data_IF_389512970450
#
_entry.id   IF_389512970450
#
_cell.length_a   1.000
_cell.length_b   1.000
_cell.length_c   1.000
_cell.angle_alpha   90.00
_cell.angle_beta   90.00
_cell.angle_gamma   90.00
#
_symmetry.space_group_name_H-M   'P 1'
#
loop_
_entity.id
_entity.type
_entity.pdbx_description
1 polymer ?
#
# COMPACT_ATOMS: atom_id res chain seq x y z
N UNK A 1 -64.47 17.75 -45.82
CA UNK A 1 -64.45 16.17 -44.75
C UNK A 1 -63.82 15.49 -45.23
N UNK A 2 -62.88 14.71 -44.14
CA UNK A 2 -62.13 13.53 -44.62
C UNK A 2 -60.94 14.06 -43.46
N UNK A 3 -60.76 13.60 -42.59
CA UNK A 3 -59.89 13.66 -41.48
C UNK A 3 -59.20 12.45 -42.06
N UNK A 4 -57.80 12.05 -41.80
CA UNK A 4 -57.22 10.47 -42.33
C UNK A 4 -56.45 10.72 -41.25
N UNK A 5 -56.08 9.91 -39.83
CA UNK A 5 -55.14 10.44 -38.76
C UNK A 5 -53.95 9.17 -39.38
N UNK A 6 -52.65 10.23 -39.08
CA UNK A 6 -51.47 10.07 -39.32
C UNK A 6 -50.73 8.53 -38.18
N UNK A 7 -50.88 7.41 -38.60
CA UNK A 7 -50.51 6.34 -37.29
C UNK A 7 -49.44 6.70 -36.46
N UNK A 8 -49.59 6.00 -35.11
CA UNK A 8 -49.24 6.68 -34.17
C UNK A 8 -48.22 5.54 -34.19
N UNK A 9 -46.34 5.96 -34.40
CA UNK A 9 -45.55 5.07 -33.52
C UNK A 9 -45.58 5.35 -32.19
N UNK A 10 -45.71 3.89 -31.99
CA UNK A 10 -45.39 3.49 -30.06
C UNK A 10 -43.89 3.58 -30.15
N UNK A 11 -43.29 4.09 -28.74
CA UNK A 11 -41.97 4.15 -28.54
C UNK A 11 -42.57 2.49 -27.24
N UNK A 12 -41.20 1.77 -27.34
CA UNK A 12 -41.93 0.79 -26.49
C UNK A 12 -41.23 1.51 -24.81
N UNK A 13 -41.82 1.01 -24.23
CA UNK A 13 -42.03 0.81 -22.34
C UNK A 13 -40.07 1.13 -22.19
N UNK A 14 -39.56 1.91 -21.92
CA UNK A 14 -38.02 1.85 -20.85
C UNK A 14 -38.81 1.39 -19.41
N UNK A 15 -38.17 0.17 -18.81
CA UNK A 15 -38.27 -0.16 -17.71
C UNK A 15 -37.65 1.27 -16.52
N UNK A 16 -38.20 1.67 -16.36
CA UNK A 16 -37.91 2.88 -15.10
C UNK A 16 -37.13 2.10 -14.29
N UNK A 17 -36.12 2.53 -13.90
CA UNK A 17 -34.91 2.42 -13.00
C UNK A 17 -35.54 2.87 -11.78
N UNK A 18 -36.27 2.17 -10.75
CA UNK A 18 -36.59 2.02 -9.29
C UNK A 18 -35.14 2.44 -8.47
N UNK A 19 -35.09 3.93 -8.59
CA UNK A 19 -34.27 4.13 -7.03
C UNK A 19 -35.29 4.02 -5.82
N UNK A 20 -34.85 2.72 -5.62
CA UNK A 20 -34.58 2.61 -3.74
C UNK A 20 -34.19 1.06 -3.54
N UNK A 21 -32.78 1.25 -3.37
CA UNK A 21 -32.80 0.28 -1.93
C UNK A 21 -31.56 0.73 -1.56
N UNK A 22 -31.25 1.60 -0.59
CA UNK A 22 -29.78 2.32 0.15
C UNK A 22 -30.06 1.81 1.27
N UNK A 23 -29.33 0.44 1.13
CA UNK A 23 -28.84 -0.08 2.68
C UNK A 23 -27.35 -0.49 1.86
N UNK A 24 -26.27 0.63 1.88
CA UNK A 24 -24.84 0.22 1.44
C UNK A 24 -24.60 -0.34 3.47
N UNK A 25 -24.09 -1.25 3.57
CA UNK A 25 -23.54 -1.62 5.42
C UNK A 25 -22.02 -0.30 5.18
N UNK A 26 -22.06 0.49 6.09
CA UNK A 26 -21.46 1.05 6.47
C UNK A 26 -20.03 0.29 6.92
N UNK A 27 -19.34 -0.15 5.77
CA UNK A 27 -18.27 -1.19 6.10
C UNK A 27 -17.24 -0.47 6.27
N UNK A 28 -16.29 0.10 7.09
CA UNK A 28 -14.79 0.67 7.37
C UNK A 28 -14.39 -0.18 7.61
N UNK A 29 -13.02 0.00 7.25
CA UNK A 29 -11.62 -1.07 7.48
C UNK A 29 -11.94 -0.64 9.20
N UNK A 30 -10.97 -1.71 10.07
CA UNK A 30 -11.06 -1.57 11.69
C UNK A 30 -10.12 -0.45 11.50
N UNK A 31 -10.26 0.48 13.08
CA UNK A 31 -9.08 0.87 13.72
C UNK A 31 -8.89 1.00 15.04
N UNK A 32 -7.75 0.79 15.08
CA UNK A 32 -6.97 0.42 15.97
C UNK A 32 -6.47 1.18 16.80
N UNK A 33 -6.40 1.44 18.16
CA UNK A 33 -5.65 2.33 19.24
C UNK A 33 -4.42 1.62 19.95
N UNK A 34 -3.53 2.63 19.42
CA UNK A 34 -1.65 1.49 19.84
C UNK A 34 -1.49 2.43 21.34
N UNK A 35 -2.55 3.49 21.85
CA UNK A 35 -2.01 4.06 23.16
C UNK A 35 -1.66 3.20 24.71
N UNK A 36 -1.89 2.15 24.50
CA UNK A 36 -1.96 1.11 25.30
C UNK A 36 -0.36 0.48 25.05
N UNK A 37 0.37 0.18 24.15
CA UNK A 37 2.05 -0.07 23.84
C UNK A 37 2.85 0.97 23.80
N UNK A 38 2.46 2.46 24.70
CA UNK A 38 3.19 3.56 25.05
C UNK A 38 2.70 3.90 26.26
N UNK A 39 2.34 3.20 26.80
CA UNK A 39 1.74 3.54 27.93
C UNK A 39 3.08 2.21 29.42
N UNK A 40 3.00 2.75 30.49
CA UNK A 40 3.96 2.03 31.20
C UNK A 40 3.49 0.63 31.73
N UNK A 41 4.67 -0.46 31.95
CA UNK A 41 4.00 -2.05 32.16
C UNK A 41 3.41 -1.90 33.49
N UNK A 42 3.56 -0.99 34.44
CA UNK A 42 2.76 -0.76 36.09
C UNK A 42 1.23 -0.45 35.30
N UNK A 43 0.91 -0.23 34.71
CA UNK A 43 -0.33 0.67 34.37
C UNK A 43 -1.47 -0.39 34.69
N UNK A 44 -2.62 -0.24 34.94
CA UNK A 44 -3.66 -1.35 35.78
C UNK A 44 -4.18 -1.82 34.44
N UNK A 45 -4.45 -3.08 34.32
CA UNK A 45 -4.90 -3.90 32.77
C UNK A 45 -4.02 -3.49 31.76
N UNK A 46 -2.58 -3.05 31.74
CA UNK A 46 -2.23 -3.23 30.87
C UNK A 46 -2.29 -3.84 29.60
N UNK A 47 -1.53 -4.98 30.15
CA UNK A 47 -1.21 -6.45 29.54
C UNK A 47 -2.29 -6.82 28.93
N UNK A 48 -3.34 -6.76 29.73
CA UNK A 48 -4.63 -7.35 28.75
C UNK A 48 -5.33 -6.50 27.91
N UNK A 49 -5.23 -5.16 28.16
CA UNK A 49 -5.15 -4.05 26.79
C UNK A 49 -4.51 -4.62 25.61
N UNK A 50 -3.27 -4.52 25.48
CA UNK A 50 -2.12 -4.82 24.75
C UNK A 50 -2.56 -5.60 23.89
N UNK A 51 -3.08 -7.44 24.77
CA UNK A 51 -3.39 -8.89 23.82
C UNK A 51 -4.56 -8.31 23.35
N UNK A 52 -5.63 -7.56 23.72
CA UNK A 52 -6.81 -7.15 23.06
C UNK A 52 -6.74 -6.87 21.57
N UNK A 53 -5.68 -5.45 21.63
CA UNK A 53 -4.99 -4.89 20.60
C UNK A 53 -4.17 -5.89 19.69
N UNK A 54 -3.44 -7.00 19.92
CA UNK A 54 -2.80 -8.25 19.17
C UNK A 54 -4.12 -8.72 18.59
N UNK A 55 -5.18 -9.11 19.65
CA UNK A 55 -6.26 -10.18 18.81
C UNK A 55 -7.49 -9.23 17.34
N UNK A 56 -7.14 -7.62 17.71
CA UNK A 56 -7.99 -7.10 16.96
C UNK A 56 -7.18 -6.49 15.69
N UNK A 57 -5.96 -6.83 15.97
CA UNK A 57 -5.14 -7.02 14.65
C UNK A 57 -4.82 -8.08 13.76
N UNK A 58 -4.99 -8.99 14.79
CA UNK A 58 -5.33 -10.42 13.86
C UNK A 58 -6.17 -10.91 13.11
N UNK A 59 -7.61 -10.13 13.35
CA UNK A 59 -9.13 -10.05 13.05
C UNK A 59 -9.18 -9.35 11.67
N UNK A 60 -8.08 -7.99 11.94
CA UNK A 60 -8.11 -6.97 11.00
C UNK A 60 -7.15 -7.80 9.78
N UNK A 61 -6.61 -8.24 9.74
CA UNK A 61 -5.12 -8.92 8.70
C UNK A 61 -6.04 -10.20 8.64
N UNK A 62 -6.93 -11.27 8.92
CA UNK A 62 -7.36 -12.20 8.55
C UNK A 62 -8.79 -11.93 7.64
N UNK A 63 -9.39 -10.91 8.31
CA UNK A 63 -10.75 -10.38 7.41
C UNK A 63 -10.62 -9.02 6.29
N UNK A 64 -9.89 -8.26 6.44
CA UNK A 64 -9.37 -7.25 5.82
C UNK A 64 -8.19 -7.25 5.07
N UNK A 65 -7.38 -7.70 5.42
CA UNK A 65 -5.68 -7.23 5.04
C UNK A 65 -5.14 -5.44 5.31
N UNK A 66 -6.07 -4.94 6.01
CA UNK A 66 -6.10 -3.56 5.66
C UNK A 66 -6.88 -3.01 7.55
N UNK A 67 -6.35 -1.92 7.90
CA UNK A 67 -6.94 -1.50 9.13
C UNK A 67 -6.05 0.14 9.10
N UNK A 68 -7.01 1.04 9.88
CA UNK A 68 -5.90 2.24 10.47
C UNK A 68 -5.71 2.08 11.46
N UNK A 69 -4.78 2.48 12.36
CA UNK A 69 -3.84 2.88 13.41
C UNK A 69 -3.96 4.14 14.14
N UNK A 70 -4.13 4.82 15.29
CA UNK A 70 -3.88 5.62 15.76
C UNK A 70 -3.18 5.97 17.23
N UNK A 71 -2.51 6.70 17.73
CA UNK A 71 -1.59 6.44 18.91
C UNK A 71 -0.42 5.94 18.32
N UNK A 72 -0.18 5.22 17.28
CA UNK A 72 1.00 4.94 17.04
C UNK A 72 2.55 4.95 16.83
N UNK A 73 2.67 6.09 17.99
CA UNK A 73 4.27 6.75 18.33
C UNK A 73 5.10 8.09 17.43
N UNK A 74 4.60 7.45 16.02
CA UNK A 74 4.90 8.48 14.88
C UNK A 74 4.53 9.94 15.09
N UNK A 75 5.77 10.90 15.16
CA UNK A 75 5.25 12.55 15.72
C UNK A 75 4.40 13.18 14.30
N UNK A 76 3.09 13.72 14.81
CA UNK A 76 2.07 14.06 13.77
C UNK A 76 2.78 15.35 13.40
N UNK A 77 3.52 16.44 13.70
CA UNK A 77 3.86 17.07 13.46
C UNK A 77 5.43 16.97 12.32
N UNK A 78 5.75 15.86 12.26
CA UNK A 78 7.05 15.06 11.32
C UNK A 78 5.92 14.73 10.32
N UNK A 79 4.75 14.04 10.01
CA UNK A 79 3.95 13.90 9.21
C UNK A 79 3.56 15.27 8.35
N UNK A 80 2.87 15.73 9.21
CA UNK A 80 2.58 17.51 8.66
C UNK A 80 3.79 18.12 8.02
N UNK A 81 4.58 18.02 8.32
CA UNK A 81 6.29 18.82 7.75
C UNK A 81 6.38 17.99 6.61
N UNK A 82 6.35 17.03 6.40
CA UNK A 82 6.57 16.16 5.46
C UNK A 82 5.89 16.17 4.49
N UNK A 83 4.03 16.20 4.57
CA UNK A 83 3.27 16.49 3.75
C UNK A 83 3.26 17.70 2.80
N UNK A 84 4.00 18.80 3.75
CA UNK A 84 3.91 19.93 2.92
C UNK A 84 5.48 19.98 2.21
N UNK A 85 6.70 19.43 2.53
CA UNK A 85 7.89 18.78 1.83
C UNK A 85 7.32 18.33 1.09
N UNK A 86 6.55 17.43 0.44
CA UNK A 86 5.91 16.39 -0.64
C UNK A 86 5.47 17.67 -1.58
N UNK A 87 4.53 18.49 -1.10
CA UNK A 87 3.10 19.18 -1.76
C UNK A 87 4.39 20.29 -2.43
N UNK A 88 5.30 21.10 -1.64
CA UNK A 88 6.61 22.08 -2.06
C UNK A 88 6.92 21.43 -3.12
N UNK A 89 7.58 19.78 -3.18
CA UNK A 89 8.04 19.48 -4.58
C UNK A 89 7.81 19.33 -5.67
N UNK A 90 6.16 18.51 -5.49
CA UNK A 90 5.68 18.39 -6.57
C UNK A 90 5.12 19.97 -7.06
N UNK A 91 4.98 20.83 -6.50
CA UNK A 91 4.76 22.42 -7.33
C UNK A 91 5.66 22.47 -7.73
N UNK A 92 6.89 22.19 -7.94
CA UNK A 92 8.44 22.87 -8.72
C UNK A 92 8.10 21.93 -10.22
N UNK A 93 8.64 23.02 -11.44
CA UNK A 93 8.93 22.52 -12.64
C UNK A 93 9.11 21.42 -12.82
N UNK A 94 7.92 20.85 -13.52
CA UNK A 94 8.32 19.39 -14.47
C UNK A 94 10.43 18.88 -14.28
N UNK A 95 10.74 19.83 -14.94
CA UNK A 95 12.24 20.38 -15.26
C UNK A 95 13.11 19.96 -13.85
N UNK A 96 12.47 20.60 -12.65
CA UNK A 96 13.56 20.22 -11.66
C UNK A 96 13.04 19.11 -10.76
N UNK A 97 11.38 18.62 -11.19
CA UNK A 97 11.35 17.22 -10.93
C UNK A 97 12.06 16.23 -11.41
N UNK A 98 12.05 16.22 -12.88
CA UNK A 98 13.04 15.70 -13.52
C UNK A 98 14.38 14.87 -13.18
N UNK A 99 15.29 16.07 -12.16
CA UNK A 99 16.47 15.92 -11.66
C UNK A 99 16.62 15.35 -10.73
N UNK A 100 15.32 14.75 -10.17
CA UNK A 100 15.24 13.59 -8.95
C UNK A 100 15.36 12.01 -9.78
N UNK A 101 16.33 11.86 -10.23
CA UNK A 101 16.23 10.61 -10.92
C UNK A 101 17.80 10.02 -11.18
N UNK A 102 17.61 8.89 -11.23
CA UNK A 102 19.12 8.51 -11.73
C UNK A 102 19.42 8.20 -13.27
N UNK A 103 20.70 8.46 -13.14
CA UNK A 103 20.88 8.53 -14.26
C UNK A 103 20.19 7.14 -15.34
N UNK A 104 19.90 7.39 -16.63
CA UNK A 104 19.30 6.30 -17.79
C UNK A 104 20.18 5.14 -17.66
N UNK A 105 19.75 3.76 -17.56
CA UNK A 105 20.26 2.75 -17.13
C UNK A 105 21.36 2.13 -15.93
N UNK A 106 21.44 3.15 -15.43
CA UNK A 106 22.26 3.15 -13.76
C UNK A 106 21.84 2.56 -12.83
N UNK A 107 20.30 2.18 -12.73
CA UNK A 107 19.42 1.71 -11.53
C UNK A 107 18.83 0.51 -11.83
N UNK A 108 18.24 -0.41 -12.02
CA UNK A 108 17.46 -1.67 -12.40
C UNK A 108 16.54 -1.77 -12.42
N UNK A 109 15.77 -0.36 -11.09
CA UNK A 109 14.44 -0.18 -10.83
C UNK A 109 13.65 1.41 -11.34
N UNK A 110 12.52 1.59 -11.57
CA UNK A 110 12.54 2.53 -11.63
C UNK A 110 12.33 3.49 -10.38
N UNK A 111 12.98 4.68 -10.47
CA UNK A 111 13.29 5.16 -8.77
C UNK A 111 13.19 6.59 -8.94
N UNK A 112 13.19 7.19 -7.89
CA UNK A 112 12.95 8.64 -8.05
C UNK A 112 11.66 9.21 -8.44
N UNK A 113 11.68 10.23 -8.63
CA UNK A 113 10.40 10.92 -9.85
C UNK A 113 9.76 10.49 -10.79
N UNK A 114 8.31 10.09 -10.98
CA UNK A 114 7.84 9.77 -11.92
C UNK A 114 6.40 10.67 -12.35
N UNK A 115 5.93 10.59 -13.87
CA UNK A 115 4.78 11.69 -13.32
C UNK A 115 4.41 10.72 -14.40
N UNK A 116 2.71 10.86 -14.33
CA UNK A 116 1.84 9.99 -15.09
C UNK A 116 2.54 7.89 -15.37
N UNK A 117 2.66 8.18 -14.37
CA UNK A 117 3.15 6.27 -14.62
C UNK A 117 1.43 4.95 -15.15
N UNK A 118 1.90 4.12 -15.95
CA UNK A 118 0.80 2.99 -16.32
C UNK A 118 1.42 2.47 -17.68
N UNK A 119 0.72 2.10 -18.18
CA UNK A 119 0.41 1.55 -19.89
C UNK A 119 -0.49 2.07 -20.83
N UNK A 120 0.13 1.72 -22.13
CA UNK A 120 -0.42 2.50 -23.33
C UNK A 120 -1.83 1.95 -22.83
N UNK A 121 -2.91 3.31 -23.14
CA UNK A 121 -4.60 3.46 -22.86
C UNK A 121 -5.09 3.01 -21.33
N UNK A 122 -4.31 2.87 -20.18
CA UNK A 122 -4.68 2.58 -18.52
C UNK A 122 -3.33 3.49 -18.14
N UNK A 123 -3.53 5.32 -18.35
CA UNK A 123 -3.05 6.33 -17.75
C UNK A 123 -3.60 6.36 -16.32
N UNK A 124 -2.24 6.28 -15.38
CA UNK A 124 -2.34 6.31 -14.17
C UNK A 124 -2.12 8.02 -13.70
N UNK A 125 -3.08 9.12 -13.24
CA UNK A 125 -3.40 10.45 -13.32
C UNK A 125 -2.70 10.74 -11.54
N UNK A 126 -1.18 10.11 -11.71
CA UNK A 126 -0.84 10.75 -10.36
C UNK A 126 0.93 11.18 -10.78
N UNK A 127 1.55 11.60 -9.69
CA UNK A 127 3.39 11.88 -9.86
C UNK A 127 3.53 11.27 -8.36
N UNK A 128 4.83 10.46 -8.46
CA UNK A 128 5.64 10.34 -7.03
C UNK A 128 7.02 10.05 -7.36
N UNK A 129 7.30 10.01 -5.77
CA UNK A 129 9.01 9.70 -5.56
C UNK A 129 9.37 8.71 -5.24
N UNK A 130 9.80 8.20 -5.53
CA UNK A 130 10.40 6.72 -5.19
C UNK A 130 11.89 6.66 -4.32
N UNK A 131 11.77 6.27 -2.91
CA UNK A 131 13.33 5.97 -2.67
C UNK A 131 13.28 4.86 -1.58
N UNK A 132 14.63 4.15 -1.81
CA UNK A 132 14.82 3.10 -0.55
C UNK A 132 15.26 3.50 0.52
N UNK A 133 15.27 3.18 1.60
CA UNK A 133 15.49 3.68 3.07
C UNK A 133 16.97 3.48 3.08
N UNK A 134 17.65 4.20 3.53
CA UNK A 134 19.16 3.60 4.13
C UNK A 134 19.12 2.48 5.27
N UNK A 135 19.63 1.43 5.10
CA UNK A 135 20.12 0.40 6.12
C UNK A 135 21.02 1.27 7.00
N UNK A 136 20.84 1.76 8.39
CA UNK A 136 21.23 2.35 9.15
C UNK A 136 23.19 1.36 9.05
N UNK A 137 23.26 0.69 8.97
CA UNK A 137 24.39 -0.04 8.46
C UNK A 137 25.58 1.41 8.50
N UNK A 138 26.53 1.18 9.18
CA UNK A 138 27.94 2.58 8.77
C UNK A 138 27.88 1.68 7.53
N UNK A 139 28.49 0.26 7.22
CA UNK A 139 28.85 0.14 5.84
C UNK A 139 27.64 -0.20 4.76
N UNK A 140 27.35 0.74 4.00
CA UNK A 140 26.56 0.68 3.29
C UNK A 140 27.29 -0.51 2.12
N UNK A 141 25.84 -1.59 2.36
CA UNK A 141 26.04 -2.67 1.58
C UNK A 141 26.45 -2.69 -0.11
N UNK A 142 27.16 -2.68 -0.71
CA UNK A 142 27.91 -2.78 -2.16
C UNK A 142 26.34 -2.88 -2.78
N UNK A 143 25.84 -4.13 -2.31
CA UNK A 143 24.46 -4.19 -3.27
C UNK A 143 23.04 -3.31 -2.73
N UNK A 144 23.15 -2.52 -2.07
CA UNK A 144 22.06 -1.50 -1.37
C UNK A 144 21.55 -0.57 -2.66
N UNK A 145 20.46 -0.40 -2.30
CA UNK A 145 19.74 0.05 -3.67
C UNK A 145 19.58 1.71 -3.36
N UNK A 146 19.63 2.04 -1.68
CA UNK A 146 19.74 3.12 -1.69
C UNK A 146 20.89 4.27 -2.16
N UNK A 147 21.93 3.39 -2.70
CA UNK A 147 23.13 4.03 -3.86
C UNK A 147 22.60 4.98 -4.60
N UNK A 148 21.56 4.38 -4.98
CA UNK A 148 21.13 5.28 -6.18
C UNK A 148 19.91 6.17 -5.77
N UNK A 149 19.57 6.48 -4.81
CA UNK A 149 18.82 7.55 -4.90
C UNK A 149 19.42 8.94 -5.02
N UNK A 150 18.60 9.76 -5.77
CA UNK A 150 18.72 10.92 -5.76
C UNK A 150 17.67 11.96 -5.06
N UNK A 151 18.94 12.84 -4.17
CA UNK A 151 17.73 13.35 -3.26
C UNK A 151 17.67 14.70 -4.09
N UNK A 152 16.23 15.66 -4.28
CA UNK A 152 16.16 16.38 -4.58
C UNK A 152 16.54 17.33 -3.78
N UNK A 153 17.13 18.64 -4.35
CA UNK A 153 18.06 20.14 -3.99
C UNK A 153 16.88 21.11 -3.23
N UNK A 154 15.38 21.20 -3.84
CA UNK A 154 14.37 21.80 -3.47
C UNK A 154 13.29 20.89 -3.05
N UNK A 155 12.27 21.40 -2.20
CA UNK A 155 13.21 22.63 -1.03
C UNK A 155 14.00 22.30 -0.20
N UNK A 156 14.83 23.20 0.46
CA UNK A 156 15.82 23.25 1.13
C UNK A 156 16.49 22.64 2.14
N UNK A 157 14.87 22.30 2.57
CA UNK A 157 14.64 21.53 3.79
C UNK A 157 13.95 19.84 3.40
N UNK A 158 14.19 19.45 2.04
CA UNK A 158 13.19 18.44 2.42
C UNK A 158 13.92 17.16 2.41
N UNK A 159 15.89 17.39 2.65
CA UNK A 159 16.18 15.82 3.51
C UNK A 159 16.83 16.05 4.42
N UNK A 160 16.38 17.22 4.99
CA UNK A 160 16.39 17.11 6.37
C UNK A 160 14.78 16.73 6.97
N UNK A 161 13.89 17.05 6.39
CA UNK A 161 12.56 16.38 6.93
C UNK A 161 12.26 14.92 6.32
N UNK A 162 12.47 15.07 5.10
CA UNK A 162 12.24 13.34 4.61
C UNK A 162 13.25 12.25 5.18
N UNK A 163 14.67 12.74 4.35
CA UNK A 163 15.41 11.68 4.62
C UNK A 163 15.97 11.35 5.55
N UNK A 164 16.11 12.38 6.63
CA UNK A 164 16.75 12.08 8.13
C UNK A 164 15.79 11.83 9.15
N UNK A 165 14.76 12.51 8.96
CA UNK A 165 13.82 11.94 10.32
C UNK A 165 12.75 11.30 9.55
N UNK A 166 11.74 11.68 8.79
CA UNK A 166 10.53 10.69 8.18
C UNK A 166 11.01 9.35 7.67
N UNK A 167 11.91 9.56 6.96
CA UNK A 167 12.29 7.87 6.33
C UNK A 167 12.62 6.68 8.08
N UNK A 168 13.14 7.74 8.78
CA UNK A 168 14.12 7.06 10.13
C UNK A 168 12.68 6.29 10.69
N UNK A 169 11.99 7.47 11.16
CA UNK A 169 11.14 7.28 11.87
C UNK A 169 9.73 6.54 11.87
N UNK A 170 9.65 7.22 10.48
CA UNK A 170 8.55 6.07 9.49
C UNK A 170 9.43 4.49 9.50
N UNK A 171 10.08 4.03 9.57
CA UNK A 171 10.65 2.89 9.32
C UNK A 171 10.39 2.18 10.57
N UNK A 172 10.92 2.87 11.79
CA UNK A 172 10.72 2.18 13.21
C UNK A 172 9.10 1.86 13.17
N UNK A 173 8.27 2.80 12.99
CA UNK A 173 6.73 2.82 12.79
C UNK A 173 6.55 0.89 12.25
N UNK A 174 7.04 1.22 11.02
CA UNK A 174 6.52 0.39 10.07
C UNK A 174 6.97 -1.58 10.98
N UNK A 175 8.57 -1.25 11.34
CA UNK A 175 9.10 -2.32 12.51
C UNK A 175 8.18 -2.41 12.98
N UNK A 176 7.83 -1.75 14.22
CA UNK A 176 6.99 -1.66 15.47
C UNK A 176 5.76 -2.83 15.10
N UNK A 177 4.98 -2.02 13.95
CA UNK A 177 3.83 -2.48 13.29
C UNK A 177 4.08 -4.07 12.87
N UNK A 178 5.17 -4.14 12.32
CA UNK A 178 5.38 -5.65 12.02
C UNK A 178 5.47 -6.59 13.30
N UNK A 179 6.29 -5.83 14.09
CA UNK A 179 6.37 -6.90 15.52
C UNK A 179 5.15 -7.10 15.87
N UNK A 180 3.78 -6.55 15.96
CA UNK A 180 2.65 -6.58 16.37
C UNK A 180 1.80 -7.38 15.84
N UNK A 181 2.17 -7.34 14.24
CA UNK A 181 1.16 -8.18 13.38
C UNK A 181 2.13 -10.07 13.59
N UNK A 182 3.41 -10.27 13.68
CA UNK A 182 4.13 -11.35 14.48
C UNK A 182 3.46 -11.94 15.18
N UNK A 183 3.05 -10.84 16.47
CA UNK A 183 2.71 -11.55 17.88
C UNK A 183 1.46 -11.90 17.52
N UNK A 184 0.37 -11.37 16.75
CA UNK A 184 -1.00 -11.39 16.32
C UNK A 184 -0.68 -12.87 15.58
N UNK A 185 0.17 -13.27 14.88
CA UNK A 185 0.19 -14.46 14.02
C UNK A 185 0.57 -15.69 15.02
N UNK A 186 0.67 -15.33 16.20
CA UNK A 186 1.27 -16.28 17.62
C UNK A 186 3.04 -16.67 17.38
N UNK A 187 3.57 -15.53 16.79
CA UNK A 187 5.14 -16.10 16.39
C UNK A 187 5.65 -15.12 17.53
N UNK A 188 7.35 -14.82 17.88
CA UNK A 188 7.85 -14.08 18.39
C UNK A 188 7.97 -12.41 17.81
N UNK A 189 7.96 -11.87 18.76
CA UNK A 189 7.71 -10.23 18.04
C UNK A 189 8.21 -9.79 16.89
N UNK A 190 9.42 -10.80 16.97
CA UNK A 190 10.31 -9.61 15.85
C UNK A 190 10.90 -10.80 14.73
N UNK A 191 9.77 -11.96 14.76
CA UNK A 191 10.03 -13.14 13.83
C UNK A 191 10.11 -12.73 12.42
N UNK A 192 8.56 -11.97 12.06
CA UNK A 192 8.88 -11.31 10.69
C UNK A 192 9.62 -10.66 10.30
N UNK A 193 10.61 -10.02 10.92
CA UNK A 193 11.49 -8.93 10.70
C UNK A 193 12.62 -9.78 10.22
N UNK A 194 13.17 -10.70 11.11
CA UNK A 194 14.41 -11.29 10.73
C UNK A 194 14.42 -12.34 10.19
N UNK A 195 13.11 -12.63 9.92
CA UNK A 195 13.06 -14.03 8.72
C UNK A 195 13.79 -13.41 7.08
N UNK A 196 13.55 -12.56 6.82
CA UNK A 196 14.33 -12.13 5.55
C UNK A 196 15.34 -10.95 5.67
N UNK A 197 16.30 -11.41 4.84
CA UNK A 197 17.67 -10.59 4.42
C UNK A 197 17.87 -9.68 3.54
N UNK A 198 18.69 -8.63 3.83
CA UNK A 198 18.71 -7.71 2.87
C UNK A 198 17.44 -6.49 2.87
N UNK A 199 17.23 -6.08 4.28
CA UNK A 199 16.04 -5.21 4.06
C UNK A 199 15.88 -4.01 3.20
N UNK A 200 15.18 -4.18 2.10
CA UNK A 200 15.29 -3.14 1.52
C UNK A 200 13.92 -2.77 1.13
N UNK A 201 13.84 -1.62 2.72
CA UNK A 201 12.87 -1.12 3.06
C UNK A 201 12.80 0.70 1.71
N UNK A 202 11.53 0.36 2.00
CA UNK A 202 11.05 1.98 0.89
C UNK A 202 9.97 2.80 1.29
N UNK A 203 10.55 4.35 0.78
CA UNK A 203 9.28 5.40 0.54
C UNK A 203 9.41 5.76 -0.13
N UNK A 204 7.80 5.98 -0.71
CA UNK A 204 7.64 6.28 -2.00
C UNK A 204 6.49 7.44 -1.45
N UNK A 205 6.09 8.62 -1.94
CA UNK A 205 5.47 9.70 -1.70
C UNK A 205 4.93 10.41 -3.03
N UNK A 206 3.34 10.31 -2.89
CA UNK A 206 2.50 10.31 -4.33
C UNK A 206 1.96 11.59 -4.02
N UNK A 207 1.02 12.25 -5.25
CA UNK A 207 0.66 13.63 -5.42
C UNK A 207 -0.26 12.77 -6.82
N UNK A 208 -2.03 13.02 -6.51
CA UNK A 208 -2.97 12.91 -6.96
C UNK A 208 -3.80 14.32 -7.27
N UNK A 209 -3.72 14.66 -8.44
CA UNK A 209 -4.28 16.42 -8.62
C UNK A 209 -5.47 15.98 -8.85
N UNK A 210 -6.41 17.43 -8.58
CA UNK A 210 -8.14 17.10 -8.56
C UNK A 210 -8.32 16.94 -10.01
N UNK A 211 -9.65 16.14 -10.37
CA UNK A 211 -9.99 15.25 -11.57
C UNK A 211 -11.58 15.67 -11.02
N UNK A 212 -12.18 15.86 -12.47
CA UNK A 212 -13.38 16.23 -12.84
C UNK A 212 -14.17 15.04 -13.74
N UNK A 213 -13.15 13.69 -14.64
CA UNK A 213 -13.68 12.64 -14.80
C UNK A 213 -14.21 12.09 -13.84
N UNK A 214 -15.18 11.35 -14.48
CA UNK A 214 -15.67 10.05 -13.08
C UNK A 214 -14.79 9.26 -12.85
N UNK A 215 -14.36 8.62 -12.17
CA UNK A 215 -13.86 7.41 -12.08
C UNK A 215 -12.35 7.31 -12.57
N UNK A 216 -12.05 8.47 -12.34
CA UNK A 216 -10.36 9.17 -12.70
C UNK A 216 -9.25 8.29 -11.75
N UNK A 217 -8.26 7.09 -12.78
CA UNK A 217 -7.86 6.28 -11.78
C UNK A 217 -6.66 7.03 -11.37
N UNK A 218 -6.46 6.95 -9.92
CA UNK A 218 -4.94 7.85 -9.69
C UNK A 218 -3.92 6.51 -9.68
N UNK A 219 -4.60 5.69 -9.39
CA UNK A 219 -3.70 4.48 -9.46
C UNK A 219 -4.72 2.96 -9.08
N UNK A 220 -3.88 1.85 -10.35
CA UNK A 220 -4.98 0.75 -10.68
C UNK A 220 -5.00 -0.23 -9.55
N UNK A 221 -6.11 -0.59 -9.73
CA UNK A 221 -6.21 -2.07 -8.72
C UNK A 221 -4.82 -2.37 -8.40
N UNK A 222 -4.30 -2.85 -7.33
CA UNK A 222 -3.24 -3.84 -6.94
C UNK A 222 -3.49 -4.41 -5.99
N UNK A 223 -2.49 -5.52 -5.49
CA UNK A 223 -1.96 -5.73 -4.07
C UNK A 223 0.02 -5.29 -4.28
N UNK A 224 0.12 -5.27 -3.11
CA UNK A 224 1.17 -5.28 -2.60
C UNK A 224 2.07 -6.08 -2.89
N UNK A 225 3.54 -6.50 -3.09
CA UNK A 225 4.13 -7.15 -3.81
C UNK A 225 5.08 -7.08 -2.64
N UNK A 226 5.54 -6.62 -1.23
CA UNK A 226 5.98 -6.20 -0.09
C UNK A 226 5.10 -7.12 1.12
N UNK A 227 6.06 -6.76 2.19
CA UNK A 227 5.68 -7.76 3.56
C UNK A 227 4.11 -6.80 3.83
N UNK A 228 4.99 -5.71 4.41
CA UNK A 228 4.03 -4.17 4.63
C UNK A 228 3.91 -3.29 4.85
N UNK A 229 2.59 -2.63 4.15
CA UNK A 229 2.59 -1.09 3.57
C UNK A 229 2.15 -0.11 5.07
N UNK A 230 2.60 0.94 5.15
CA UNK A 230 2.13 1.95 6.46
C UNK A 230 2.10 3.13 5.72
N UNK A 231 0.52 4.03 5.57
CA UNK A 231 0.49 4.99 4.73
C UNK A 231 0.13 6.25 5.42
N UNK A 232 0.87 7.40 5.44
CA UNK A 232 -0.08 8.64 5.69
C UNK A 232 -0.49 9.64 4.99
N UNK A 233 -1.87 10.23 4.73
CA UNK A 233 -2.01 10.73 3.94
C UNK A 233 -2.60 12.06 4.51
N UNK A 234 -3.26 13.47 3.62
CA UNK A 234 -3.86 14.25 3.87
C UNK A 234 -5.12 13.70 4.01
N UNK A 235 -5.94 14.73 4.38
CA UNK A 235 -7.44 14.58 4.82
C UNK A 235 -8.37 14.62 3.47
N UNK A 236 -7.79 14.18 2.23
CA UNK A 236 -8.65 13.45 0.99
C UNK A 236 -8.65 12.31 0.74
N UNK A 237 -9.76 11.72 0.29
CA UNK A 237 -10.46 10.77 0.02
C UNK A 237 -9.98 9.96 -0.96
N UNK A 238 -9.77 8.66 -1.20
CA UNK A 238 -9.49 8.57 -2.80
C UNK A 238 -9.01 6.86 -2.32
N UNK A 239 -8.32 6.39 -1.50
CA UNK A 239 -8.24 5.17 -1.22
C UNK A 239 -9.28 4.57 -0.82
N UNK A 240 -9.41 2.98 -2.00
CA UNK A 240 -10.19 1.79 -2.15
C UNK A 240 -9.66 0.60 -1.71
N UNK A 241 -10.42 -0.13 -1.06
CA UNK A 241 -10.22 -1.73 -0.39
C UNK A 241 -10.91 -2.66 -1.44
N UNK A 242 -10.83 -3.46 -1.65
CA UNK A 242 -11.63 -4.60 -2.32
C UNK A 242 -12.34 -5.21 -1.38
N UNK A 243 -13.51 -5.31 -0.58
CA UNK A 243 -14.02 -6.16 0.52
C UNK A 243 -15.17 -6.58 -0.50
N UNK A 244 -15.41 -8.16 -0.87
CA UNK A 244 -16.72 -8.90 -0.82
C UNK A 244 -16.95 -8.39 -2.04
N UNK A 245 -16.13 -8.83 -2.92
CA UNK A 245 -16.10 -7.89 -4.44
C UNK A 245 -16.96 -6.13 -4.83
N UNK A 246 -16.97 -5.92 -3.70
CA UNK A 246 -17.27 -4.09 -3.29
C UNK A 246 -15.95 -3.10 -3.44
N UNK A 247 -15.88 -2.42 -3.79
CA UNK A 247 -14.74 -0.83 -3.59
C UNK A 247 -15.58 -0.04 -2.23
N UNK A 248 -14.42 -0.52 -0.91
CA UNK A 248 -15.03 0.36 -0.29
C UNK A 248 -13.58 1.43 -0.01
N UNK A 249 -14.56 2.92 0.19
CA UNK A 249 -13.77 4.19 0.09
C UNK A 249 -13.02 3.83 2.10
N UNK A 250 -11.60 4.35 1.93
CA UNK A 250 -11.30 4.11 3.33
C UNK A 250 -10.94 5.81 3.33
N UNK A 251 -12.09 6.12 4.77
CA UNK A 251 -11.88 7.67 5.02
C UNK A 251 -11.08 7.88 5.68
N UNK A 252 -9.95 8.78 5.38
CA UNK A 252 -9.36 9.66 6.25
C UNK A 252 -9.54 10.10 7.75
N UNK A 253 -8.49 10.02 8.49
CA UNK A 253 -8.68 10.42 9.59
C UNK A 253 -7.08 11.13 10.10
N UNK A 254 -7.84 12.14 10.72
CA UNK A 254 -6.11 13.22 11.06
C UNK A 254 -5.78 12.44 12.03
N UNK A 255 -4.22 11.66 12.15
CA UNK A 255 -3.17 11.86 12.73
C UNK A 255 -3.56 10.23 12.91
N UNK A 256 -4.28 9.78 11.82
CA UNK A 256 -4.03 7.97 11.50
C UNK A 256 -2.94 7.63 10.56
N UNK A 257 -2.47 5.94 10.67
CA UNK A 257 -1.94 5.33 9.38
C UNK A 257 -2.37 4.69 8.98
N UNK A 258 -2.75 4.37 8.03
CA UNK A 258 -3.58 3.06 7.40
C UNK A 258 -2.19 1.95 7.03
N UNK A 259 -2.51 0.92 7.63
CA UNK A 259 -1.57 -0.48 7.27
C UNK A 259 -2.40 -1.54 7.08
N UNK A 260 -1.62 -1.91 5.73
CA UNK A 260 -1.87 -3.50 4.93
C UNK A 260 -0.75 -4.14 4.97
N UNK A 261 -1.26 -5.59 4.45
CA UNK A 261 -0.93 -6.74 4.51
C UNK A 261 -0.03 -7.07 3.11
N UNK A 262 1.15 -7.10 2.77
CA UNK A 262 1.53 -7.33 1.64
C UNK A 262 1.54 -8.74 1.17
N UNK A 263 1.81 -9.27 -0.16
CA UNK A 263 1.42 -10.32 -0.15
C UNK A 263 2.62 -11.44 0.04
N UNK A 264 3.91 -10.76 0.54
CA UNK A 264 4.79 -12.18 1.03
C UNK A 264 4.19 -12.68 2.74
N UNK A 265 3.60 -11.85 3.49
CA UNK A 265 2.87 -12.32 4.70
C UNK A 265 1.81 -12.87 4.49
N UNK A 266 0.88 -12.78 3.37
CA UNK A 266 -0.28 -13.77 2.74
C UNK A 266 0.43 -15.16 2.64
N UNK A 267 1.95 -15.29 1.63
CA UNK A 267 2.32 -16.37 1.64
C UNK A 267 3.07 -17.18 2.61
N UNK A 268 3.49 -16.55 3.33
CA UNK A 268 4.16 -17.06 4.77
C UNK A 268 3.26 -17.14 5.93
N UNK A 269 2.23 -16.96 6.16
CA UNK A 269 1.20 -17.43 6.65
C UNK A 269 0.03 -18.18 6.02
N UNK A 270 0.48 -18.44 5.13
CA UNK A 270 -0.30 -19.79 4.13
C UNK A 270 -1.46 -19.55 4.07
N UNK A 271 -2.20 -18.15 3.91
CA UNK A 271 -3.62 -17.29 3.62
C UNK A 271 -4.27 -17.58 4.76
N UNK A 272 -3.54 -17.31 5.62
CA UNK A 272 -4.29 -16.82 6.86
C UNK A 272 -4.69 -15.52 6.89
N UNK A 273 -3.27 -14.30 6.78
CA UNK A 273 -4.05 -13.06 6.13
C UNK A 273 -3.88 -12.65 5.28
N UNK A 274 -4.46 -11.66 4.88
CA UNK A 274 -4.91 -11.75 3.14
C UNK A 274 -3.97 -10.16 2.82
N UNK A 275 -3.54 -10.26 1.54
CA UNK A 275 -3.36 -9.23 0.38
C UNK A 275 -4.18 -8.72 0.33
N UNK A 276 -4.62 -7.57 0.29
CA UNK A 276 -6.33 -7.10 -0.50
C UNK A 276 -5.62 -6.31 -1.93
N UNK A 277 -6.51 -6.35 -2.95
CA UNK A 277 -6.55 -5.64 -4.12
C UNK A 277 -6.86 -4.06 -3.12
N UNK A 278 -6.23 -2.81 -3.82
CA UNK A 278 -6.99 -1.49 -3.29
C UNK A 278 -6.32 -1.12 -4.87
N UNK A 279 -7.03 0.48 -4.93
CA UNK A 279 -6.72 1.12 -5.95
C UNK A 279 -6.94 2.70 -4.93
N UNK A 280 -6.72 3.66 -5.64
CA UNK A 280 -6.63 5.17 -5.70
C UNK A 280 -7.50 5.86 -6.87
N UNK A 281 -8.78 6.13 -6.69
CA UNK A 281 -9.18 7.45 -7.33
C UNK A 281 -8.94 8.45 -7.26
N UNK A 282 -8.75 9.63 -7.81
CA UNK A 282 -8.80 11.22 -7.96
C UNK A 282 -10.37 11.77 -7.97
N UNK A 283 -10.26 12.60 -6.98
CA UNK A 283 -11.65 13.03 -6.46
C UNK A 283 -11.45 14.58 -7.24
N UNK A 284 -12.90 15.33 -7.05
CA UNK A 284 -13.24 16.65 -7.86
C UNK A 284 -13.15 17.88 -7.16
N UNK A 285 -12.42 17.85 -5.64
CA UNK A 285 -12.41 18.88 -4.84
C UNK A 285 -11.49 18.91 -4.00
N UNK A 286 -10.29 18.30 -4.09
CA UNK A 286 -8.85 18.38 -3.31
C UNK A 286 -8.11 17.68 -4.11
N UNK A 287 -6.69 17.94 -3.60
CA UNK A 287 -5.43 17.25 -4.14
C UNK A 287 -5.19 16.64 -3.17
N UNK A 288 -4.43 15.07 -3.55
CA UNK A 288 -4.51 14.20 -2.20
C UNK A 288 -2.98 14.07 -2.37
N UNK A 289 -2.26 14.14 -1.07
CA UNK A 289 -0.56 13.89 -0.56
C UNK A 289 -0.89 12.53 0.18
N UNK A 290 0.09 11.30 0.01
CA UNK A 290 0.39 10.51 0.68
C UNK A 290 1.68 10.20 0.59
N UNK A 291 2.11 9.23 1.31
CA UNK A 291 3.36 8.19 1.47
C UNK A 291 3.43 7.18 1.93
N UNK A 292 4.07 5.99 1.57
CA UNK A 292 3.76 4.96 1.73
C UNK A 292 5.22 4.07 2.28
N UNK A 293 5.78 4.18 3.62
CA UNK A 293 6.64 3.02 3.81
C UNK A 293 6.51 2.13 4.01
N UNK A 294 7.00 1.08 3.53
CA UNK A 294 6.88 -0.66 3.03
C UNK A 294 8.36 -0.91 3.82
N UNK A 295 7.68 -2.28 4.15
CA UNK A 295 8.77 -3.53 4.55
C UNK A 295 8.63 -4.22 3.74
N UNK A 296 10.41 -3.94 3.03
CA UNK A 296 10.20 -4.54 1.72
C UNK A 296 11.37 -5.70 1.71
N UNK A 297 11.21 -6.96 1.28
CA UNK A 297 12.39 -7.80 1.46
C UNK A 297 13.26 -8.10 0.21
N UNK A 298 14.67 -8.38 0.34
CA UNK A 298 15.97 -8.42 -0.14
C UNK A 298 15.49 -9.56 -1.61
N UNK A 299 15.90 -8.91 -2.91
CA UNK A 299 15.78 -9.93 -3.99
C UNK A 299 16.09 -11.30 -3.99
N UNK A 300 17.00 -11.68 -2.90
CA UNK A 300 17.51 -12.96 -2.43
C UNK A 300 16.46 -13.88 -2.14
N UNK A 301 15.94 -13.23 -1.11
CA UNK A 301 14.88 -13.78 -0.05
C UNK A 301 13.98 -14.80 -1.11
N UNK A 302 14.02 -16.01 -0.49
CA UNK A 302 13.11 -16.87 -0.50
C UNK A 302 12.00 -17.36 0.21
N UNK A 303 10.77 -16.96 -0.89
CA UNK A 303 9.59 -16.74 -0.20
C UNK A 303 8.79 -18.26 -0.17
N UNK A 304 8.02 -18.84 0.91
CA UNK A 304 7.74 -19.82 1.19
C UNK A 304 6.81 -20.31 2.62
N UNK A 305 5.26 -20.74 2.29
CA UNK A 305 4.44 -20.75 3.85
C UNK A 305 5.15 -21.35 4.72
N UNK A 306 4.96 -20.72 5.62
CA UNK A 306 6.16 -20.82 7.08
C UNK A 306 5.83 -22.19 7.93
N UNK A 307 6.78 -22.67 8.45
CA UNK A 307 6.45 -24.40 9.57
C UNK A 307 5.47 -23.78 10.23
N UNK A 308 5.15 -23.00 10.52
CA UNK A 308 4.34 -22.76 11.92
C UNK A 308 2.78 -22.66 11.33
N UNK A 309 2.62 -22.43 9.61
CA UNK A 309 1.29 -23.00 9.44
C UNK A 309 1.05 -23.61 8.26
N UNK A 310 1.86 -24.69 8.42
CA UNK A 310 1.83 -25.74 7.64
C UNK A 310 2.63 -27.12 8.29
N UNK A 311 3.91 -27.36 8.42
CA UNK A 311 4.54 -28.63 8.80
C UNK A 311 4.06 -29.13 10.29
N UNK A 312 4.11 -28.06 10.94
CA UNK A 312 4.04 -27.63 12.20
C UNK A 312 2.63 -28.02 12.95
N UNK A 313 1.70 -27.49 11.98
CA UNK A 313 -0.07 -27.94 12.25
C UNK A 313 -0.48 -28.39 11.06
N UNK A 314 0.82 -29.74 10.60
CA UNK A 314 0.03 -30.70 9.55
C UNK A 314 -0.97 -30.33 8.26
N UNK A 315 -0.79 -28.86 7.99
CA UNK A 315 -1.62 -28.43 7.08
C UNK A 315 -0.22 -28.71 5.64
N UNK A 316 -1.23 -28.55 4.72
CA UNK A 316 -0.31 -28.47 2.99
C UNK A 316 -0.37 -26.98 2.80
N UNK A 317 1.41 -26.95 2.42
CA UNK A 317 1.46 -25.52 1.47
C UNK A 317 0.83 -25.24 0.64
N UNK A 318 0.15 -24.05 0.90
CA UNK A 318 -1.08 -23.48 -0.79
C UNK A 318 -0.06 -22.78 -1.47
N UNK A 319 1.44 -22.39 -1.44
CA UNK A 319 2.23 -22.08 -2.18
C UNK A 319 3.16 -22.93 -2.67
N UNK A 320 4.38 -22.63 -3.65
CA UNK A 320 5.33 -23.38 -3.70
C UNK A 320 6.53 -22.39 -3.41
N UNK A 321 7.62 -22.74 -3.05
CA UNK A 321 8.81 -21.43 -2.51
C UNK A 321 9.01 -20.79 -4.01
N UNK A 322 9.58 -19.60 -4.09
CA UNK A 322 9.97 -18.65 -5.20
C UNK A 322 10.94 -17.45 -4.77
N UNK A 323 12.03 -16.90 -5.20
CA UNK A 323 12.75 -16.36 -5.49
C UNK A 323 12.26 -14.76 -5.21
N UNK A 324 12.05 -13.96 -4.41
CA UNK A 324 11.44 -12.28 -4.56
C UNK A 324 12.25 -12.17 -5.59
N UNK A 325 12.68 -11.83 -5.96
CA UNK A 325 13.55 -10.82 -7.08
C UNK A 325 12.58 -10.98 -8.24
N UNK A 326 12.82 -12.37 -8.38
CA UNK A 326 12.11 -13.03 -10.15
C UNK A 326 10.42 -12.68 -9.51
N UNK A 327 9.71 -12.93 -8.47
CA UNK A 327 8.53 -12.67 -8.81
C UNK A 327 8.35 -10.98 -8.63
N UNK A 328 9.00 -9.93 -8.52
CA UNK A 328 8.76 -8.44 -8.76
C UNK A 328 9.28 -8.49 -10.06
N UNK A 329 10.44 -9.04 -10.64
CA UNK A 329 10.77 -8.81 -11.91
C UNK A 329 9.64 -9.11 -12.85
N UNK A 330 8.72 -10.27 -12.97
CA UNK A 330 8.05 -10.58 -13.69
C UNK A 330 6.46 -10.27 -13.49
N UNK A 331 6.57 -9.49 -11.98
CA UNK A 331 5.19 -8.52 -11.78
C UNK A 331 5.18 -6.80 -12.75
N UNK A 332 6.36 -6.80 -12.79
CA UNK A 332 7.11 -5.41 -13.77
C UNK A 332 7.23 -5.45 -15.13
N UNK A 333 7.90 -6.50 -15.63
CA UNK A 333 7.57 -7.16 -16.88
C UNK A 333 5.61 -7.43 -17.67
N UNK A 334 5.44 -7.84 -16.89
CA UNK A 334 3.67 -8.09 -17.21
C UNK A 334 3.33 -6.56 -17.34
N UNK A 335 3.10 -5.71 -16.48
CA UNK A 335 2.75 -4.41 -16.22
C UNK A 335 3.63 -3.70 -17.85
N UNK A 336 4.47 -4.28 -18.35
CA UNK A 336 4.81 -3.76 -19.73
C UNK A 336 4.22 -4.14 -21.05
N UNK A 337 3.91 -5.21 -20.99
CA UNK A 337 3.41 -6.43 -22.21
C UNK A 337 2.20 -6.68 -22.54
N UNK A 338 1.05 -5.80 -21.38
CA UNK A 338 -0.25 -5.87 -21.37
C UNK A 338 -0.60 -5.55 -23.27
N UNK A 339 -0.57 -6.74 -23.49
CA UNK A 339 -1.45 -7.25 -24.41
C UNK A 339 -2.91 -8.10 -24.12
N UNK A 340 -3.81 -7.97 -24.92
CA UNK A 340 -5.58 -8.15 -24.14
C UNK A 340 -5.58 -9.24 -23.53
N UNK A 341 -4.61 -10.45 -23.84
CA UNK A 341 -4.78 -11.88 -22.72
C UNK A 341 -3.54 -12.34 -22.23
N UNK A 342 -2.60 -11.48 -21.00
CA UNK A 342 -1.88 -12.28 -20.47
C UNK A 342 -2.23 -11.79 -19.01
N UNK A 343 -2.24 -12.85 -18.03
CA UNK A 343 -3.18 -12.79 -16.70
C UNK A 343 -2.07 -12.01 -16.34
N UNK A 344 -2.28 -11.07 -15.12
CA UNK A 344 -1.58 -10.84 -14.23
C UNK A 344 -0.16 -11.26 -13.42
N UNK A 345 0.87 -11.96 -13.48
CA UNK A 345 1.56 -12.58 -12.42
C UNK A 345 1.06 -11.72 -11.06
N UNK A 346 0.40 -12.50 -9.89
CA UNK A 346 0.75 -12.80 -8.87
C UNK A 346 0.89 -13.49 -8.12
N UNK A 347 0.51 -13.73 -6.54
CA UNK A 347 1.31 -14.99 -5.71
C UNK A 347 0.29 -16.22 -6.13
N UNK A 348 -1.09 -16.09 -6.58
CA UNK A 348 -1.96 -17.16 -7.20
C UNK A 348 -0.80 -18.17 -7.99
N UNK A 349 -0.15 -17.51 -9.20
CA UNK A 349 1.00 -18.23 -10.26
C UNK A 349 1.88 -19.21 -9.45
N UNK A 350 2.36 -19.19 -7.97
CA UNK A 350 2.91 -20.21 -6.92
C UNK A 350 2.08 -20.63 -5.97
N UNK A 351 0.48 -20.81 -6.22
CA UNK A 351 -0.21 -21.70 -5.89
C UNK A 351 -0.22 -22.79 -6.13
N UNK A 352 -0.40 -23.93 -5.12
CA UNK A 352 -0.29 -25.81 -5.12
C UNK A 352 -1.40 -26.18 -5.42
N UNK A 353 -2.45 -25.15 -5.37
CA UNK A 353 -3.83 -26.16 -5.43
C UNK A 353 -3.88 -26.04 -7.34
N UNK A 354 -4.17 -27.37 -7.66
CA UNK A 354 -5.43 -27.20 -9.07
C UNK A 354 -6.26 -26.36 -8.92
N UNK A 355 -6.26 -25.28 -9.28
CA UNK A 355 -7.42 -24.30 -9.44
C UNK A 355 -8.45 -24.88 -10.79
#
# INVERSE_FOLDING_TARGET
MGVVALESFEPALTPSLDHRDSHHSDQEIPSIDLLPFFEPDSSPGIAAGRERIIQEIARACEEWGFFQVVNHGLDCDLITQSLRASKDFFDLSMEEKMKVRPPPGTCPVPMGFCHNSGIDGLVERKEHLFFFAEDGSPTKSPDSFSKYNVWPGKPQNFCSIVRERLIVEGQKTAIFLLSLISRSLGLPDNFLYEHYKEKMNALIMLFYPVSDIPEDIGLHKHQDGNILSVVAQNETEGLQVLKDDKWITVKPRTGSLVVNVGDIVQVWSNDRYKSVQHRVINNDQNVRYSFAFSCVPGVSTLVAPLPQFTSEIQQAPRYREFQYGEYMMYRFENKKIVSKNSEEITIKYYSTAEE
#
